data_IF_268197859499
#
_entry.id   IF_268197859499
#
_cell.length_a   1.000
_cell.length_b   1.000
_cell.length_c   1.000
_cell.angle_alpha   90.00
_cell.angle_beta   90.00
_cell.angle_gamma   90.00
#
_symmetry.space_group_name_H-M   'P 1'
#
loop_
_entity.id
_entity.type
_entity.pdbx_description
1 polymer ?
#
# COMPACT_ATOMS: atom_id res chain seq x y z
N UNK A 1 -17.98 20.66 4.35
CA UNK A 1 -16.58 20.20 5.29
C UNK A 1 -15.83 19.94 4.39
N UNK A 2 -15.45 20.44 3.79
CA UNK A 2 -14.20 20.40 2.41
C UNK A 2 -12.82 20.40 3.47
N UNK A 3 -13.24 21.23 4.37
CA UNK A 3 -12.39 21.80 5.46
C UNK A 3 -11.30 20.60 6.39
N UNK A 4 -11.61 19.21 6.46
CA UNK A 4 -11.88 17.92 7.02
C UNK A 4 -10.35 17.61 5.94
N UNK A 5 -11.11 17.22 4.82
CA UNK A 5 -10.92 16.20 3.96
C UNK A 5 -9.33 16.34 2.85
N UNK A 6 -8.91 17.96 3.04
CA UNK A 6 -7.56 17.96 2.56
C UNK A 6 -6.58 17.51 3.53
N UNK A 7 -6.64 17.75 5.18
CA UNK A 7 -5.90 17.25 5.56
C UNK A 7 -5.40 15.67 5.96
N UNK A 8 -6.70 14.66 5.68
CA UNK A 8 -6.79 13.39 5.52
C UNK A 8 -6.10 12.77 4.25
N UNK A 9 -6.46 13.54 3.16
CA UNK A 9 -5.79 13.22 1.90
C UNK A 9 -4.22 13.45 2.41
N UNK A 10 -3.30 14.18 3.15
CA UNK A 10 -2.20 14.75 3.47
C UNK A 10 -2.15 13.50 4.20
N UNK A 11 -2.62 12.67 4.98
CA UNK A 11 -2.21 11.75 5.96
C UNK A 11 -2.44 10.40 5.04
N UNK A 12 -3.00 10.51 3.91
CA UNK A 12 -2.94 9.21 3.12
C UNK A 12 -1.95 9.58 2.25
N UNK A 13 -1.41 10.39 1.59
CA UNK A 13 -0.23 10.37 0.83
C UNK A 13 0.82 10.27 2.55
N UNK A 14 1.24 10.61 3.28
CA UNK A 14 2.05 10.10 4.04
C UNK A 14 1.96 9.00 4.31
N UNK A 15 0.91 8.28 4.49
CA UNK A 15 1.01 7.07 4.68
C UNK A 15 1.42 5.46 3.56
N UNK A 16 1.45 6.14 2.19
CA UNK A 16 1.59 5.90 1.13
C UNK A 16 3.76 6.12 1.06
N UNK A 17 3.71 7.27 0.92
CA UNK A 17 5.03 7.64 1.48
C UNK A 17 6.33 6.42 2.30
N UNK A 18 5.48 6.62 3.23
CA UNK A 18 5.75 5.79 4.35
C UNK A 18 5.90 4.35 3.84
N UNK A 19 4.96 3.79 3.43
CA UNK A 19 5.01 2.46 2.82
C UNK A 19 5.82 2.13 2.13
N UNK A 20 6.25 2.83 1.05
CA UNK A 20 7.26 3.31 -0.34
C UNK A 20 8.57 2.96 0.42
N UNK A 21 9.34 3.85 1.53
CA UNK A 21 10.57 3.88 1.98
C UNK A 21 10.60 2.68 2.75
N UNK A 22 10.09 1.92 3.27
CA UNK A 22 9.77 0.94 4.64
C UNK A 22 9.70 -0.31 3.56
N UNK A 23 9.90 -0.10 2.31
CA UNK A 23 9.61 -1.62 1.64
C UNK A 23 10.93 -2.20 1.68
N UNK A 24 11.18 -3.39 1.97
CA UNK A 24 12.08 -4.12 1.57
C UNK A 24 12.25 -4.81 0.32
N UNK A 25 13.30 -4.40 -0.71
CA UNK A 25 13.54 -5.24 -1.17
C UNK A 25 14.00 -6.47 -1.71
N UNK A 26 13.57 -7.48 -1.99
CA UNK A 26 14.28 -8.39 -2.09
C UNK A 26 15.20 -8.63 -3.48
N UNK A 27 16.39 -9.28 -2.79
CA UNK A 27 17.53 -9.51 -3.79
C UNK A 27 17.16 -10.29 -5.23
N UNK A 28 17.92 -9.54 -6.27
CA UNK A 28 17.40 -10.00 -7.63
C UNK A 28 17.35 -11.44 -7.67
N UNK A 29 18.17 -12.22 -6.91
CA UNK A 29 18.54 -13.33 -7.10
C UNK A 29 17.53 -14.46 -6.66
N UNK A 30 16.47 -14.09 -5.93
CA UNK A 30 15.37 -14.79 -5.69
C UNK A 30 13.84 -14.52 -6.20
N UNK A 31 14.14 -13.24 -7.70
CA UNK A 31 13.22 -13.14 -8.39
C UNK A 31 13.26 -13.55 -10.37
N UNK A 32 12.89 -15.62 -10.32
CA UNK A 32 13.10 -16.28 -10.57
C UNK A 32 12.39 -16.27 -12.08
N UNK A 33 11.41 -15.54 -12.08
CA UNK A 33 10.13 -15.25 -12.93
C UNK A 33 9.72 -13.42 -13.42
N UNK A 34 10.21 -13.32 -14.93
CA UNK A 34 9.61 -12.03 -15.23
C UNK A 34 8.78 -11.37 -15.01
N UNK A 35 7.15 -11.78 -15.21
CA UNK A 35 6.53 -11.19 -14.09
C UNK A 35 6.42 -10.90 -13.42
N UNK A 36 7.03 -12.01 -12.13
CA UNK A 36 6.93 -11.01 -11.06
C UNK A 36 8.18 -9.88 -10.71
N UNK A 37 8.58 -9.92 -11.47
CA UNK A 37 9.69 -8.47 -11.67
C UNK A 37 8.66 -7.45 -12.64
N UNK A 38 8.07 -7.41 -13.28
CA UNK A 38 7.16 -6.38 -13.98
C UNK A 38 6.39 -6.19 -12.82
N UNK A 39 5.31 -7.00 -12.45
CA UNK A 39 4.51 -6.99 -11.01
C UNK A 39 4.92 -5.93 -10.23
N UNK A 40 5.76 -6.35 -9.58
CA UNK A 40 6.84 -5.46 -8.68
C UNK A 40 7.53 -4.39 -8.88
N UNK A 41 7.97 -4.53 -9.82
CA UNK A 41 8.05 -3.10 -10.59
C UNK A 41 7.02 -1.74 -11.22
N UNK A 42 5.49 -2.46 -11.21
CA UNK A 42 4.66 -1.90 -11.40
C UNK A 42 4.06 -1.26 -9.76
N UNK A 43 4.07 -1.78 -8.84
CA UNK A 43 4.00 -1.37 -7.33
C UNK A 43 4.20 0.01 -7.03
N UNK A 44 5.49 0.43 -7.00
CA UNK A 44 5.99 1.94 -7.37
C UNK A 44 5.15 2.98 -8.40
N UNK A 45 4.94 2.45 -9.09
CA UNK A 45 4.47 3.30 -10.33
C UNK A 45 2.75 3.62 -9.75
N UNK A 46 2.16 2.75 -9.67
CA UNK A 46 0.62 2.59 -8.79
C UNK A 46 0.52 3.47 -7.66
N UNK A 47 1.75 3.59 -7.21
CA UNK A 47 1.50 3.93 -5.88
C UNK A 47 1.96 5.54 -6.01
N UNK A 48 2.68 6.20 -7.05
CA UNK A 48 2.65 7.32 -7.48
C UNK A 48 1.85 8.11 -7.89
N UNK A 49 1.14 6.93 -9.02
CA UNK A 49 -0.15 7.76 -9.77
C UNK A 49 -1.49 7.87 -8.85
N UNK A 50 -1.36 7.05 -7.99
CA UNK A 50 -2.35 7.56 -6.18
C UNK A 50 -1.98 8.43 -5.92
N UNK A 51 -0.74 8.55 -5.18
CA UNK A 51 -0.38 9.91 -4.80
C UNK A 51 -0.31 11.04 -5.62
N UNK A 52 -0.05 11.16 -6.92
CA UNK A 52 -0.75 12.23 -7.69
C UNK A 52 -2.09 12.21 -7.54
N UNK A 53 -2.81 11.38 -7.68
CA UNK A 53 -4.65 11.49 -7.25
C UNK A 53 -5.01 12.37 -6.29
N UNK A 54 -4.55 12.49 -5.29
CA UNK A 54 -4.52 12.79 -3.73
C UNK A 54 -4.64 14.19 -4.12
N UNK A 55 -3.19 13.99 -4.51
CA UNK A 55 -2.27 15.89 -4.69
C UNK A 55 -3.42 16.90 -5.47
N UNK A 56 -3.52 15.76 -6.28
CA UNK A 56 -4.34 16.84 -7.37
C UNK A 56 -5.61 17.10 -7.03
N UNK A 57 -6.63 16.46 -6.32
CA UNK A 57 -7.55 16.39 -5.27
C UNK A 57 -7.53 17.59 -3.91
N UNK A 58 -6.73 17.15 -3.90
CA UNK A 58 -6.53 18.38 -2.34
C UNK A 58 -5.80 19.63 -3.41
N UNK A 59 -4.97 19.84 -4.04
CA UNK A 59 -4.80 20.94 -5.29
C UNK A 59 -6.52 21.91 -5.48
N UNK A 60 -7.35 20.92 -5.54
CA UNK A 60 -8.22 21.58 -6.36
C UNK A 60 -9.17 22.20 -5.31
N UNK A 61 -9.07 21.31 -4.29
CA UNK A 61 -9.66 21.93 -2.89
C UNK A 61 -9.01 23.30 -2.19
N UNK A 62 -7.92 23.40 -2.31
CA UNK A 62 -7.58 24.55 -2.17
C UNK A 62 -7.73 25.56 -3.26
N UNK A 63 -7.63 25.13 -4.65
CA UNK A 63 -7.86 26.35 -5.80
C UNK A 63 -9.30 27.09 -5.47
N UNK A 64 -10.43 26.23 -5.21
CA UNK A 64 -11.66 26.37 -5.09
C UNK A 64 -12.10 27.04 -3.86
N UNK A 65 -11.01 27.09 -2.90
CA UNK A 65 -11.36 28.17 -1.87
C UNK A 65 -10.85 29.64 -1.84
N UNK A 66 -9.78 29.70 -3.52
CA UNK A 66 -9.94 31.10 -3.38
C UNK A 66 -10.90 31.52 -4.63
N UNK A 67 -10.76 33.09 -4.91
CA UNK A 67 -10.91 33.91 -5.46
C UNK A 67 -10.76 33.95 -7.05
N UNK A 68 -11.27 34.72 -8.37
CA UNK A 68 -10.92 34.53 -9.06
C UNK A 68 -10.30 33.78 -10.07
N UNK A 69 -8.94 33.47 -10.73
CA UNK A 69 -8.94 32.70 -11.71
C UNK A 69 -8.21 31.55 -10.81
N UNK A 70 -7.98 31.36 -10.00
CA UNK A 70 -7.43 29.70 -9.20
C UNK A 70 -9.00 28.72 -9.47
N UNK A 71 -10.30 29.88 -8.80
CA UNK A 71 -11.42 29.18 -9.13
C UNK A 71 -11.82 28.44 -10.52
N UNK A 72 -11.21 29.01 -11.91
CA UNK A 72 -11.58 28.59 -12.53
C UNK A 72 -10.73 27.38 -13.26
N UNK A 73 -9.49 27.93 -12.99
CA UNK A 73 -8.17 26.94 -12.58
C UNK A 73 -8.94 25.25 -11.99
N UNK A 74 -9.34 25.13 -10.64
CA UNK A 74 -10.11 24.38 -10.10
C UNK A 74 -11.66 23.64 -11.07
N UNK A 75 -11.93 24.24 -11.76
CA UNK A 75 -13.34 24.06 -12.74
C UNK A 75 -12.78 23.29 -14.20
N UNK A 76 -11.12 23.73 -14.16
CA UNK A 76 -10.92 22.97 -15.47
C UNK A 76 -10.25 21.68 -14.68
N UNK A 77 -10.12 21.45 -13.90
CA UNK A 77 -9.73 20.12 -13.50
C UNK A 77 -10.61 18.92 -12.93
N UNK A 78 -12.08 19.46 -13.19
CA UNK A 78 -13.07 18.76 -12.50
C UNK A 78 -13.40 18.71 -14.60
N UNK A 79 -13.15 17.20 -15.23
CA UNK A 79 -13.48 16.95 -16.45
C UNK A 79 -15.22 17.19 -16.98
N UNK A 80 -15.99 16.75 -16.06
CA UNK A 80 -17.69 17.20 -15.87
C UNK A 80 -18.17 16.94 -14.33
N UNK A 81 -18.07 18.38 -14.08
CA UNK A 81 -18.17 18.74 -12.75
C UNK A 81 -18.05 19.71 -11.85
N UNK A 82 -18.35 20.27 -10.84
CA UNK A 82 -17.69 21.31 -9.88
C UNK A 82 -17.01 20.72 -8.78
N UNK A 83 -15.89 21.91 -8.50
CA UNK A 83 -15.42 21.49 -7.39
C UNK A 83 -15.95 21.31 -6.02
N UNK A 84 -17.46 21.85 -6.16
CA UNK A 84 -18.41 21.48 -4.95
C UNK A 84 -19.03 20.66 -4.51
N UNK A 85 -18.34 20.06 -5.39
CA UNK A 85 -19.27 18.24 -5.53
C UNK A 85 -17.95 17.14 -4.08
N UNK A 86 -17.26 18.49 -4.03
CA UNK A 86 -16.29 17.18 -3.21
C UNK A 86 -16.38 17.47 -1.73
N UNK A 87 -16.40 16.54 -1.24
CA UNK A 87 -17.02 16.30 0.13
C UNK A 87 -16.21 15.06 0.99
N UNK A 88 -16.39 15.25 2.42
CA UNK A 88 -15.68 14.01 3.34
C UNK A 88 -16.95 12.98 3.26
N UNK A 89 -16.60 11.65 3.03
CA UNK A 89 -18.02 11.11 3.04
C UNK A 89 -17.27 10.00 4.53
N UNK A 90 -18.15 9.59 5.84
CA UNK A 90 -18.16 8.67 6.26
C UNK A 90 -16.81 7.25 5.40
N UNK A 91 -17.50 7.10 4.88
CA UNK A 91 -16.57 5.66 3.92
C UNK A 91 -15.56 6.15 3.34
N UNK A 92 -14.80 7.18 3.19
CA UNK A 92 -13.93 8.01 2.75
C UNK A 92 -13.01 8.08 4.50
N UNK A 93 -13.95 8.42 5.77
CA UNK A 93 -12.56 8.20 6.89
C UNK A 93 -12.09 6.69 7.04
N UNK A 94 -13.72 5.68 6.69
CA UNK A 94 -12.87 4.58 7.51
C UNK A 94 -11.88 3.44 6.43
N UNK A 95 -11.83 4.53 5.31
CA UNK A 95 -10.53 3.81 4.19
C UNK A 95 -9.61 4.28 4.87
N UNK A 96 -9.11 6.20 5.24
CA UNK A 96 -8.19 6.69 5.76
C UNK A 96 -7.58 5.86 7.12
N UNK A 97 -8.67 5.73 7.91
CA UNK A 97 -8.52 4.58 9.29
C UNK A 97 -7.63 3.61 8.80
N UNK A 98 -8.20 2.79 7.85
CA UNK A 98 -7.44 1.32 7.21
C UNK A 98 -6.14 1.98 7.02
N UNK A 99 -6.03 2.94 6.00
CA UNK A 99 -5.07 3.33 5.51
C UNK A 99 -3.24 3.34 6.84
N UNK A 100 -4.18 4.42 7.46
CA UNK A 100 -3.31 4.18 8.46
C UNK A 100 -3.19 2.99 9.58
N UNK A 101 -3.90 2.09 9.93
CA UNK A 101 -3.74 1.04 10.59
C UNK A 101 -2.92 -0.01 9.81
N UNK A 102 -2.58 -0.11 8.73
CA UNK A 102 -1.53 -0.60 7.40
C UNK A 102 -0.68 0.16 7.18
N UNK A 103 -0.56 1.59 7.98
CA UNK A 103 1.25 2.02 8.04
C UNK A 103 1.49 1.52 8.85
N UNK A 104 0.68 1.79 10.30
CA UNK A 104 1.28 1.73 12.20
C UNK A 104 1.89 0.29 11.85
N UNK A 105 1.25 -0.98 11.03
CA UNK A 105 1.58 -2.39 11.13
C UNK A 105 2.58 -2.45 10.29
N UNK A 106 2.81 -1.87 9.41
CA UNK A 106 4.29 -2.30 8.21
C UNK A 106 5.39 -1.39 9.04
N UNK A 107 5.06 0.08 9.21
CA UNK A 107 6.43 0.88 10.35
C UNK A 107 6.66 -0.69 11.27
N UNK A 108 5.52 -1.22 12.01
CA UNK A 108 5.64 -1.77 13.31
C UNK A 108 6.35 -3.00 12.69
N UNK A 109 6.39 -3.81 11.69
CA UNK A 109 7.43 -4.57 11.02
C UNK A 109 8.73 -4.15 10.58
N UNK A 110 8.87 -3.11 10.13
CA UNK A 110 10.26 -2.69 9.39
C UNK A 110 10.71 -2.33 10.95
N UNK A 111 10.38 -2.07 12.14
CA UNK A 111 11.09 -1.89 13.42
C UNK A 111 11.59 -3.07 14.09
N UNK A 112 11.00 -4.34 13.90
CA UNK A 112 11.60 -5.94 14.02
C UNK A 112 12.31 -6.24 13.31
N UNK A 113 12.18 -5.88 12.22
CA UNK A 113 13.54 -6.36 11.05
C UNK A 113 14.85 -5.57 11.11
N UNK A 114 15.79 -6.43 11.34
CA UNK A 114 17.24 -5.60 11.62
C UNK A 114 17.65 -5.46 10.06
N UNK A 115 18.13 -4.20 9.74
CA UNK A 115 18.76 -3.67 8.10
C UNK A 115 19.61 -5.17 8.32
N UNK A 116 19.30 -5.71 7.24
CA UNK A 116 20.79 -6.41 6.40
C UNK A 116 22.38 -6.29 6.62
N UNK A 117 23.52 -6.24 7.14
CA UNK A 117 24.35 -5.75 6.72
C UNK A 117 24.54 -5.96 5.56
N UNK A 118 25.21 -4.73 5.16
CA UNK A 118 25.32 -4.91 3.42
C UNK A 118 26.74 -5.83 3.16
N UNK A 119 26.55 -6.56 2.55
CA UNK A 119 27.01 -7.96 1.76
C UNK A 119 28.44 -7.82 1.72
N UNK A 120 28.72 -5.96 1.03
CA UNK A 120 29.87 -5.71 0.78
C UNK A 120 31.17 -5.38 2.22
N UNK A 121 30.98 -5.20 3.11
CA UNK A 121 31.26 -5.13 4.41
C UNK A 121 31.34 -6.03 5.38
N UNK A 122 30.75 -7.27 5.44
CA UNK A 122 30.65 -8.17 6.43
C UNK A 122 31.49 -9.47 6.36
N UNK A 123 32.79 -8.81 6.44
CA UNK A 123 34.15 -10.14 6.46
C UNK A 123 33.87 -10.44 7.70
N UNK A 124 33.60 -9.98 8.77
CA UNK A 124 33.50 -10.13 10.36
C UNK A 124 32.16 -11.08 10.29
N UNK A 125 32.31 -12.29 11.00
CA UNK A 125 31.77 -12.93 12.34
C UNK A 125 30.10 -13.08 12.02
N UNK A 126 29.52 -13.59 11.92
CA UNK A 126 29.11 -14.33 12.99
C UNK A 126 27.65 -13.95 13.67
N UNK A 127 26.95 -12.81 13.32
CA UNK A 127 25.69 -12.48 13.57
C UNK A 127 24.65 -13.77 12.71
N UNK A 128 24.45 -14.20 13.64
CA UNK A 128 23.21 -15.37 13.92
C UNK A 128 21.88 -14.60 13.53
N UNK A 129 21.68 -14.26 12.03
CA UNK A 129 20.37 -13.82 11.83
C UNK A 129 19.12 -14.71 13.24
N UNK A 130 18.36 -14.13 13.42
CA UNK A 130 17.99 -14.68 14.69
C UNK A 130 16.56 -14.87 14.15
N UNK A 131 15.64 -15.70 13.74
CA UNK A 131 14.31 -15.38 13.59
C UNK A 131 13.10 -14.62 14.56
N UNK A 132 12.55 -13.44 13.46
CA UNK A 132 12.00 -12.63 14.08
C UNK A 132 10.34 -12.92 14.55
N UNK A 133 10.33 -13.08 15.47
CA UNK A 133 9.23 -13.42 16.20
C UNK A 133 8.36 -12.73 17.16
N UNK A 134 8.99 -11.35 17.24
CA UNK A 134 8.26 -10.29 17.72
C UNK A 134 7.35 -9.13 17.26
N UNK A 135 6.39 -8.85 17.79
CA UNK A 135 5.96 -7.20 17.32
C UNK A 135 5.14 -7.99 16.83
N UNK A 136 4.46 -7.44 15.45
CA UNK A 136 3.63 -7.85 14.39
C UNK A 136 3.56 -9.75 14.20
N UNK A 137 4.58 -9.94 14.47
CA UNK A 137 5.17 -11.47 14.05
C UNK A 137 4.60 -12.71 14.71
N UNK A 138 4.31 -11.86 16.08
CA UNK A 138 3.47 -12.94 17.24
C UNK A 138 2.22 -13.03 17.01
N UNK A 139 1.54 -12.62 16.03
CA UNK A 139 -0.07 -12.74 15.24
C UNK A 139 0.12 -13.30 13.64
N UNK A 140 0.48 -12.99 12.73
CA UNK A 140 0.68 -13.69 11.85
C UNK A 140 2.37 -13.60 11.16
N UNK A 141 2.49 -14.91 10.19
CA UNK A 141 3.69 -15.17 9.63
C UNK A 141 4.44 -14.08 8.73
N UNK A 142 3.79 -13.27 8.40
CA UNK A 142 3.65 -12.23 7.20
C UNK A 142 3.27 -11.13 7.23
N UNK A 143 3.00 -10.45 8.13
CA UNK A 143 2.25 -9.12 8.88
C UNK A 143 2.71 -7.74 8.06
N UNK A 144 4.25 -7.96 6.84
CA UNK A 144 4.14 -7.23 6.25
C UNK A 144 3.14 -7.16 4.50
N UNK A 145 3.11 -8.41 4.66
CA UNK A 145 2.33 -8.84 3.59
C UNK A 145 0.54 -8.51 4.11
N UNK A 146 0.63 -8.90 4.93
CA UNK A 146 -1.26 -8.62 5.37
C UNK A 146 -1.20 -7.24 5.05
N UNK A 147 -0.16 -5.86 5.49
CA UNK A 147 -0.12 -4.74 5.84
C UNK A 147 -0.43 -4.29 4.13
N UNK A 148 0.11 -5.00 2.93
CA UNK A 148 -0.51 -4.39 1.74
C UNK A 148 -1.63 -4.81 0.95
N UNK A 149 -2.43 -5.97 2.06
CA UNK A 149 -4.01 -6.37 1.40
C UNK A 149 -4.73 -4.87 2.03
N UNK A 150 -4.35 -5.12 3.24
CA UNK A 150 -4.99 -3.96 4.27
C UNK A 150 -4.68 -2.41 3.71
N UNK A 151 -3.78 -1.99 2.93
CA UNK A 151 -3.24 -0.87 1.98
C UNK A 151 -4.59 -1.11 1.02
N UNK A 152 -4.46 -1.94 0.15
CA UNK A 152 -4.92 -2.26 -0.80
C UNK A 152 -6.95 -1.94 -0.44
N UNK A 153 -7.02 -2.58 0.59
CA UNK A 153 -8.42 -2.46 1.12
C UNK A 153 -9.00 -0.99 1.61
N UNK A 154 -8.07 -0.34 1.92
CA UNK A 154 -8.27 1.13 2.47
C UNK A 154 -8.41 2.17 0.69
N UNK A 155 -7.38 1.97 0.12
CA UNK A 155 -7.30 2.82 -1.04
C UNK A 155 -9.10 2.28 -2.35
N UNK A 156 -9.52 1.26 -2.23
CA UNK A 156 -10.65 0.90 -2.39
C UNK A 156 -11.91 1.70 -1.86
N UNK A 157 -11.65 1.82 -0.67
CA UNK A 157 -12.76 2.36 -0.15
C UNK A 157 -13.00 3.80 -0.16
N UNK A 158 -11.23 4.02 0.41
CA UNK A 158 -11.38 5.97 -0.03
C UNK A 158 -11.42 5.86 -1.97
N UNK A 159 -11.32 5.21 -2.97
CA UNK A 159 -11.96 5.23 -4.14
C UNK A 159 -12.91 5.29 -4.26
N UNK A 160 -13.81 4.79 -3.98
CA UNK A 160 -15.43 4.46 -4.18
C UNK A 160 -16.35 5.16 -3.12
N UNK A 161 -15.45 6.11 -2.43
CA UNK A 161 -16.27 7.00 -1.89
C UNK A 161 -17.19 7.95 -2.91
N UNK A 162 -18.16 8.22 -2.63
CA UNK A 162 -18.67 9.95 -3.44
C UNK A 162 -18.17 11.34 -2.79
N UNK A 163 -18.43 12.04 -3.58
CA UNK A 163 -17.40 13.20 -3.14
C UNK A 163 -15.97 13.12 -3.29
N UNK A 164 -15.38 11.89 -3.54
CA UNK A 164 -13.89 12.11 -4.25
C UNK A 164 -13.52 12.61 -5.53
N UNK A 165 -12.41 13.04 -5.82
CA UNK A 165 -12.20 13.99 -7.62
C UNK A 165 -12.43 12.52 -8.32
N UNK A 166 -11.91 10.87 -8.32
CA UNK A 166 -12.14 9.81 -9.29
C UNK A 166 -13.91 10.43 -9.03
N UNK A 167 -14.74 10.13 -8.14
CA UNK A 167 -15.85 10.15 -8.28
C UNK A 167 -17.01 10.98 -9.05
N UNK A 168 -16.06 12.35 -8.77
CA UNK A 168 -16.84 13.63 -9.23
C UNK A 168 -16.54 14.07 -10.82
N UNK A 169 -15.16 13.70 -10.70
CA UNK A 169 -14.18 14.85 -11.98
C UNK A 169 -15.09 14.38 -13.40
N UNK A 170 -15.76 13.65 -13.24
CA UNK A 170 -16.31 12.65 -14.63
C UNK A 170 -15.28 11.95 -15.84
N UNK A 171 -13.84 11.62 -14.95
CA UNK A 171 -13.24 11.13 -15.55
C UNK A 171 -14.05 9.17 -15.62
N UNK A 172 -14.87 9.27 -15.03
CA UNK A 172 -15.31 7.47 -14.96
C UNK A 172 -16.24 7.27 -16.03
N UNK A 173 -16.76 8.95 -16.39
CA UNK A 173 -17.88 8.43 -17.45
C UNK A 173 -16.78 8.55 -19.03
N UNK A 174 -15.80 8.52 -18.64
CA UNK A 174 -14.74 8.63 -19.98
C UNK A 174 -14.16 6.42 -20.04
N UNK A 175 -14.01 6.74 -21.32
CA UNK A 175 -13.53 5.03 -21.58
C UNK A 175 -12.22 4.89 -21.60
N UNK A 176 -11.27 5.56 -21.23
CA UNK A 176 -10.03 6.07 -20.74
C UNK A 176 -10.00 6.08 -19.60
N UNK A 177 -10.62 6.45 -18.46
CA UNK A 177 -10.63 6.39 -17.01
C UNK A 177 -11.35 5.15 -16.27
N UNK A 178 -12.02 4.91 -17.10
CA UNK A 178 -12.65 3.29 -16.66
C UNK A 178 -11.60 2.22 -17.16
N UNK A 179 -10.83 2.34 -18.21
CA UNK A 179 -10.00 1.46 -18.30
C UNK A 179 -8.29 1.75 -17.88
N UNK A 180 -8.15 2.68 -17.12
CA UNK A 180 -7.35 3.14 -15.59
C UNK A 180 -7.88 2.70 -14.25
N UNK A 181 -8.83 2.36 -14.31
CA UNK A 181 -9.27 1.39 -12.87
C UNK A 181 -9.24 0.09 -13.12
N UNK A 182 -9.53 -0.18 -14.15
CA UNK A 182 -9.35 -1.48 -14.70
C UNK A 182 -8.24 -2.46 -14.65
N UNK A 183 -7.57 -1.53 -14.87
CA UNK A 183 -5.85 -1.86 -15.02
C UNK A 183 -5.24 -1.95 -14.04
N UNK A 184 -5.19 -0.45 -13.43
CA UNK A 184 -4.90 -0.33 -11.77
C UNK A 184 -5.74 -1.87 -10.71
N UNK A 185 -7.02 -2.19 -11.06
CA UNK A 185 -7.43 -3.32 -10.29
C UNK A 185 -6.44 -4.34 -10.28
N UNK A 186 -6.69 -4.57 -11.62
CA UNK A 186 -6.19 -5.78 -12.49
C UNK A 186 -4.53 -5.91 -11.84
N UNK A 187 -3.74 -5.29 -12.22
CA UNK A 187 -2.42 -5.14 -11.35
C UNK A 187 -2.64 -5.24 -10.35
N UNK A 188 -3.21 -5.05 -9.10
CA UNK A 188 -3.18 -4.93 -7.79
C UNK A 188 -3.56 -6.59 -7.49
N UNK A 189 -4.38 -7.03 -8.08
CA UNK A 189 -5.24 -8.08 -7.49
C UNK A 189 -3.99 -9.54 -8.10
N UNK A 190 -3.44 -8.98 -9.42
CA UNK A 190 -2.11 -9.87 -10.19
C UNK A 190 -1.33 -9.83 -8.91
N UNK A 191 -0.82 -8.48 -8.50
CA UNK A 191 0.00 -8.69 -7.43
C UNK A 191 -0.28 -9.83 -6.03
N UNK A 192 -1.37 -9.24 -5.62
CA UNK A 192 -1.59 -9.93 -4.55
C UNK A 192 -1.71 -11.82 -4.46
N UNK A 193 -1.92 -12.10 -5.81
CA UNK A 193 -2.50 -13.37 -6.09
C UNK A 193 -0.62 -14.36 -6.04
N UNK A 194 0.29 -13.11 -6.78
CA UNK A 194 1.65 -13.95 -6.83
C UNK A 194 2.22 -14.33 -5.22
N UNK A 195 2.04 -13.14 -4.34
CA UNK A 195 2.35 -12.67 -2.98
C UNK A 195 2.08 -14.24 -2.45
N UNK A 196 0.55 -14.52 -2.50
CA UNK A 196 -0.22 -15.41 -1.99
C UNK A 196 0.38 -17.12 -2.27
N UNK A 197 0.46 -17.05 -3.97
CA UNK A 197 0.63 -18.18 -4.28
C UNK A 197 2.55 -18.90 -4.73
N UNK A 198 2.83 -17.45 -4.05
CA UNK A 198 4.70 -18.08 -4.99
C UNK A 198 5.62 -17.44 -4.11
N UNK A 199 5.49 -16.06 -3.52
CA UNK A 199 6.18 -15.42 -2.55
C UNK A 199 6.24 -16.08 -0.98
N UNK A 200 5.02 -15.95 -0.79
CA UNK A 200 4.73 -16.63 0.83
C UNK A 200 5.44 -17.97 0.49
N UNK A 201 5.19 -19.13 -0.15
CA UNK A 201 5.71 -20.61 0.12
C UNK A 201 7.04 -20.57 -0.27
N UNK A 202 7.61 -19.47 -1.51
CA UNK A 202 8.82 -19.40 -1.23
C UNK A 202 10.04 -18.96 0.10
N UNK A 203 9.28 -17.78 0.91
CA UNK A 203 10.06 -17.56 1.75
C UNK A 203 10.11 -18.62 2.59
N UNK A 204 8.77 -19.23 3.28
CA UNK A 204 8.41 -20.01 4.03
C UNK A 204 9.59 -21.87 3.46
N UNK A 205 9.70 -21.59 2.85
CA UNK A 205 10.79 -22.72 2.42
C UNK A 205 12.27 -22.50 2.45
N UNK A 206 12.51 -20.97 2.59
CA UNK A 206 13.85 -20.30 2.43
C UNK A 206 14.35 -20.62 4.05
N UNK A 207 12.75 -20.05 4.77
CA UNK A 207 12.86 -19.86 6.55
C UNK A 207 12.87 -21.09 6.53
N UNK A 208 12.07 -22.23 6.26
CA UNK A 208 12.43 -23.75 7.21
C UNK A 208 14.37 -23.92 6.94
N UNK A 209 14.64 -23.87 5.65
CA UNK A 209 15.99 -24.37 5.25
C UNK A 209 17.08 -23.24 6.27
N UNK A 210 16.74 -22.01 6.59
CA UNK A 210 17.90 -21.09 7.37
C UNK A 210 17.66 -21.48 8.77
N UNK A 211 16.50 -21.71 9.51
CA UNK A 211 15.77 -21.98 10.50
C UNK A 211 15.91 -23.38 11.25
N UNK A 212 15.61 -23.94 10.35
CA UNK A 212 15.04 -25.16 10.66
C UNK A 212 13.68 -25.38 11.64
N UNK A 213 14.43 -26.18 13.38
CA UNK A 213 13.32 -26.50 13.74
C UNK A 213 13.08 -25.20 14.95
N UNK A 214 13.28 -23.63 14.57
CA UNK A 214 13.11 -22.46 15.38
C UNK A 214 11.86 -22.03 14.30
N UNK A 215 12.22 -22.45 13.32
CA UNK A 215 10.99 -22.20 11.75
C UNK A 215 9.84 -23.29 12.78
N UNK A 216 9.80 -24.27 12.50
CA UNK A 216 9.16 -25.24 12.78
C UNK A 216 8.16 -24.69 14.04
N UNK A 217 8.83 -24.41 15.05
CA UNK A 217 8.06 -24.42 16.42
C UNK A 217 7.33 -22.96 16.19
N UNK A 218 8.19 -21.68 15.76
CA UNK A 218 7.15 -20.53 15.16
C UNK A 218 6.27 -20.48 14.39
N UNK A 219 5.81 -21.88 13.25
CA UNK A 219 4.67 -22.00 13.23
C UNK A 219 3.82 -22.49 13.44
N UNK A 220 3.83 -23.84 14.69
CA UNK A 220 3.11 -24.30 15.66
C UNK A 220 2.37 -23.06 16.52
N UNK A 221 3.02 -21.73 17.23
CA UNK A 221 3.10 -20.85 17.69
C UNK A 221 2.21 -20.21 16.97
N UNK A 222 2.24 -19.84 15.86
CA UNK A 222 1.89 -18.59 14.85
C UNK A 222 1.20 -19.28 13.56
N UNK A 223 -0.07 -19.93 13.63
CA UNK A 223 -0.45 -20.78 12.71
C UNK A 223 -0.82 -19.94 11.76
N UNK A 224 -1.27 -18.82 11.78
CA UNK A 224 -2.02 -17.81 10.41
C UNK A 224 -0.89 -17.79 9.69
N UNK A 225 -0.66 -17.02 8.29
CA UNK A 225 -0.01 -16.40 7.68
C UNK A 225 -0.01 -15.11 6.98
N UNK A 226 -1.27 -14.45 7.01
CA UNK A 226 -2.01 -13.20 6.90
C UNK A 226 -3.23 -12.85 7.55
N UNK A 227 -4.26 -13.39 8.01
CA UNK A 227 -5.49 -13.17 8.63
C UNK A 227 -5.64 -14.16 9.67
N UNK A 228 -5.79 -13.76 10.79
CA UNK A 228 -6.17 -14.76 11.64
C UNK A 228 -7.82 -15.69 11.57
N UNK A 229 -7.30 -16.89 11.99
CA UNK A 229 -8.93 -17.93 11.36
C UNK A 229 -9.25 -17.96 10.54
N UNK A 230 -8.30 -17.32 9.35
CA UNK A 230 -8.33 -17.58 7.86
C UNK A 230 -7.11 -18.46 7.17
N UNK A 231 -6.57 -17.91 6.91
CA UNK A 231 -5.40 -18.05 6.36
C UNK A 231 -3.77 -17.75 6.75
#
# INVERSE_FOLDING_TARGET
>A
MLVLKAPLLALDIACLLAGMANSPTPPARYLKKRSERFLLAALPILDTITIAAFALETLIIILNGLRGLPRRLACLLMLYGTPESLHTNPHFIIGTMIMCMAAIMRYSCSQCIRPLPDLATSKDSDSEQKLVTQGPYNIVRHPLYASSLITGLGLFLIFSAKGTWIAESGVLDTGLGQLGIVLWLVVCASTDTVLMTRRIPMEESILKRVFGKDWTEYKKRVPWKLVPGVY
#
